data_IF_740045879081
#
_entry.id   IF_740045879081
#
_cell.length_a   1.000
_cell.length_b   1.000
_cell.length_c   1.000
_cell.angle_alpha   90.00
_cell.angle_beta   90.00
_cell.angle_gamma   90.00
#
_symmetry.space_group_name_H-M   'P 1'
#
loop_
_entity.id
_entity.type
_entity.pdbx_description
1 polymer ?
#
# COMPACT_ATOMS: atom_id res chain seq x y z
N UNK A 1 -24.14 3.80 -21.12
CA UNK A 1 -24.91 4.34 -20.74
C UNK A 1 -25.86 3.83 -19.08
N UNK A 2 -25.90 1.96 -19.57
CA UNK A 2 -26.63 1.91 -18.16
C UNK A 2 -26.17 0.83 -17.97
N UNK A 3 -25.10 0.94 -18.19
CA UNK A 3 -24.52 -0.75 -18.00
C UNK A 3 -23.44 -0.82 -16.42
N UNK A 4 -22.68 0.66 -16.45
CA UNK A 4 -21.81 1.48 -15.51
C UNK A 4 -21.92 1.37 -14.16
N UNK A 5 -23.28 2.08 -13.83
CA UNK A 5 -24.27 2.44 -12.99
C UNK A 5 -24.30 0.86 -12.07
N UNK A 6 -24.68 -0.21 -12.71
CA UNK A 6 -24.84 -1.43 -12.20
C UNK A 6 -23.85 -2.30 -11.03
N UNK A 7 -22.57 -1.24 -11.17
CA UNK A 7 -21.45 -2.62 -10.62
C UNK A 7 -21.08 -1.52 -9.69
N UNK A 8 -21.72 -0.01 -9.26
CA UNK A 8 -21.20 0.63 -8.47
C UNK A 8 -21.85 0.24 -6.69
N UNK A 9 -23.24 -0.32 -7.26
CA UNK A 9 -24.24 -0.02 -6.23
C UNK A 9 -23.55 -1.53 -5.62
N UNK A 10 -23.19 -2.39 -5.85
CA UNK A 10 -22.84 -3.73 -5.44
C UNK A 10 -21.81 -3.70 -4.61
N UNK A 11 -21.02 -3.03 -5.05
CA UNK A 11 -19.82 -2.77 -3.64
C UNK A 11 -19.64 -2.05 -2.59
N UNK A 12 -20.94 -1.25 -2.70
CA UNK A 12 -21.24 -0.54 -1.32
C UNK A 12 -21.98 -0.98 -0.09
N UNK A 13 -22.58 -2.29 -0.40
CA UNK A 13 -23.43 -3.02 0.36
C UNK A 13 -22.45 -4.08 1.93
N UNK A 14 -20.94 -3.82 1.69
CA UNK A 14 -20.02 -4.82 2.23
C UNK A 14 -19.81 -4.35 3.52
N UNK A 15 -20.35 -3.21 4.24
CA UNK A 15 -20.04 -3.01 5.72
C UNK A 15 -21.35 -2.10 6.43
N UNK A 16 -21.91 -2.38 7.53
CA UNK A 16 -22.94 -2.04 8.40
C UNK A 16 -22.62 -0.31 7.96
N UNK A 17 -21.61 0.12 8.23
CA UNK A 17 -21.55 1.51 8.15
C UNK A 17 -21.96 2.23 6.92
N UNK A 18 -21.69 1.40 5.63
CA UNK A 18 -22.90 1.84 4.53
C UNK A 18 -24.47 2.07 4.89
N UNK A 19 -25.00 1.14 5.43
CA UNK A 19 -26.01 0.97 5.33
C UNK A 19 -26.65 2.59 6.35
N UNK A 20 -26.07 3.03 7.21
CA UNK A 20 -26.51 4.25 7.95
C UNK A 20 -26.58 5.50 7.02
N UNK A 21 -25.12 5.71 6.21
CA UNK A 21 -25.00 6.72 5.31
C UNK A 21 -25.71 6.37 4.28
N UNK A 22 -26.43 5.79 3.54
CA UNK A 22 -27.75 5.80 2.22
C UNK A 22 -28.68 6.18 3.41
N UNK A 23 -29.37 5.81 5.07
CA UNK A 23 -30.01 6.16 5.51
C UNK A 23 -30.17 7.62 5.53
N UNK A 24 -29.09 8.43 6.28
CA UNK A 24 -29.11 10.04 5.82
C UNK A 24 -29.21 10.40 4.62
N UNK A 25 -28.72 9.72 3.60
CA UNK A 25 -28.72 10.68 1.88
C UNK A 25 -30.28 10.32 1.89
N UNK A 26 -31.21 9.27 2.02
CA UNK A 26 -32.46 9.08 1.62
C UNK A 26 -33.57 10.56 2.41
N UNK A 27 -32.80 10.87 3.47
CA UNK A 27 -33.98 11.51 4.81
C UNK A 27 -33.38 13.36 3.89
N UNK A 28 -32.18 13.48 2.94
CA UNK A 28 -31.78 14.39 2.46
C UNK A 28 -32.67 14.49 0.93
N UNK A 29 -32.64 13.79 0.26
CA UNK A 29 -33.62 13.57 -0.76
C UNK A 29 -35.06 13.76 -1.08
N UNK A 30 -35.62 13.14 0.16
CA UNK A 30 -36.45 13.82 0.50
C UNK A 30 -37.76 14.67 0.21
N UNK A 31 -36.49 15.98 0.77
CA UNK A 31 -36.62 17.48 0.58
C UNK A 31 -36.46 18.36 -0.63
N UNK A 32 -35.73 17.91 -1.33
CA UNK A 32 -35.63 18.63 -2.66
C UNK A 32 -36.09 17.42 -4.07
N UNK A 33 -36.72 18.49 -4.71
CA UNK A 33 -37.11 18.40 -6.39
C UNK A 33 -38.24 16.99 -6.61
N UNK A 34 -39.40 17.70 -7.29
CA UNK A 34 -40.76 17.03 -7.53
C UNK A 34 -40.31 16.67 -9.21
N UNK A 35 -41.04 14.83 -9.36
CA UNK A 35 -41.62 14.92 -10.55
C UNK A 35 -41.26 14.88 -11.24
N UNK A 36 -40.31 13.27 -11.93
CA UNK A 36 -40.77 12.16 -12.73
C UNK A 36 -39.15 11.19 -12.94
N UNK A 37 -38.34 11.06 -12.05
CA UNK A 37 -37.53 10.05 -11.28
C UNK A 37 -38.31 9.08 -10.99
N UNK A 38 -39.38 9.10 -10.38
CA UNK A 38 -40.12 8.47 -9.29
C UNK A 38 -40.73 7.29 -9.60
N UNK A 39 -40.81 6.31 -10.67
CA UNK A 39 -41.72 5.06 -11.01
C UNK A 39 -40.33 3.95 -11.18
N UNK A 40 -39.33 4.54 -11.43
CA UNK A 40 -38.10 3.45 -11.47
C UNK A 40 -37.50 3.23 -10.60
N UNK A 41 -37.13 4.09 -9.75
CA UNK A 41 -36.37 3.93 -8.33
C UNK A 41 -37.57 3.13 -7.49
N UNK A 42 -38.85 3.71 -7.05
CA UNK A 42 -39.75 2.72 -6.71
C UNK A 42 -40.09 0.86 -6.41
N UNK A 43 -39.96 0.47 -7.75
CA UNK A 43 -39.90 -0.77 -8.00
C UNK A 43 -38.51 -1.58 -7.87
N UNK A 44 -37.49 -0.63 -7.91
CA UNK A 44 -35.91 -1.36 -7.49
C UNK A 44 -36.39 -1.76 -5.25
N UNK A 45 -36.60 -0.23 -5.43
CA UNK A 45 -36.81 -0.25 -3.41
C UNK A 45 -37.59 -1.35 -3.02
N UNK A 46 -38.68 -1.28 -3.68
CA UNK A 46 -39.43 -2.75 -3.38
C UNK A 46 -38.93 -3.94 -3.74
N UNK A 47 -37.89 -4.70 -4.32
CA UNK A 47 -37.53 -5.85 -3.94
C UNK A 47 -36.07 -5.97 -3.14
N UNK A 48 -35.91 -4.74 -3.17
CA UNK A 48 -34.48 -4.42 -2.06
C UNK A 48 -35.49 -4.56 -0.45
N UNK A 49 -36.33 -3.85 -0.10
CA UNK A 49 -37.31 -3.86 0.68
C UNK A 49 -37.58 -5.78 1.17
N UNK A 50 -37.85 -6.10 0.45
CA UNK A 50 -38.43 -7.38 0.18
C UNK A 50 -37.32 -8.62 0.45
N UNK A 51 -35.92 -7.96 0.76
CA UNK A 51 -35.35 -8.66 0.54
C UNK A 51 -34.64 -8.73 1.80
N UNK A 52 -34.58 -7.27 2.52
CA UNK A 52 -34.01 -7.35 3.62
C UNK A 52 -35.01 -7.70 5.06
N UNK A 53 -36.79 -7.92 4.77
CA UNK A 53 -37.36 -8.90 5.17
C UNK A 53 -37.10 -10.09 5.37
N UNK A 54 -36.74 -10.85 4.14
CA UNK A 54 -36.24 -12.37 4.43
C UNK A 54 -35.20 -12.77 5.25
N UNK A 55 -34.28 -11.61 5.26
CA UNK A 55 -33.31 -11.68 6.26
C UNK A 55 -33.86 -11.31 8.22
N UNK A 56 -35.06 -11.18 7.88
CA UNK A 56 -35.35 -10.63 9.42
C UNK A 56 -34.48 -9.28 9.95
N UNK A 57 -34.28 -7.81 8.96
CA UNK A 57 -33.56 -7.13 8.94
C UNK A 57 -34.67 -5.84 8.90
N UNK A 58 -35.54 -5.12 10.20
CA UNK A 58 -36.69 -4.36 10.03
C UNK A 58 -36.06 -2.83 10.12
N UNK A 59 -35.77 -2.29 8.63
CA UNK A 59 -35.63 -0.85 8.86
C UNK A 59 -36.01 0.04 9.83
N UNK A 60 -37.40 0.20 9.91
CA UNK A 60 -38.53 1.30 10.66
C UNK A 60 -38.14 1.21 12.32
N UNK A 61 -36.76 0.36 12.85
CA UNK A 61 -36.62 0.50 14.15
C UNK A 61 -36.12 1.90 14.40
N UNK A 62 -36.29 3.11 14.66
CA UNK A 62 -35.00 4.01 15.38
C UNK A 62 -35.45 3.85 16.54
N UNK A 63 -33.74 3.85 16.65
CA UNK A 63 -33.11 3.40 18.51
C UNK A 63 -32.31 4.98 18.59
N UNK A 64 -33.16 5.94 19.46
CA UNK A 64 -32.93 6.53 19.96
C UNK A 64 -34.10 7.25 21.57
N UNK A 65 -34.25 8.00 22.53
CA UNK A 65 -33.03 8.02 23.93
C UNK A 65 -33.61 7.15 25.30
N UNK A 66 -32.38 7.21 25.57
CA UNK A 66 -32.44 6.65 26.74
C UNK A 66 -33.61 7.24 27.30
N UNK A 67 -34.35 6.16 28.47
CA UNK A 67 -35.14 6.28 29.36
C UNK A 67 -35.16 4.91 30.57
N UNK A 68 -34.41 5.26 31.91
CA UNK A 68 -34.80 5.39 33.57
C UNK A 68 -35.74 3.78 33.47
N UNK A 69 -35.26 2.34 33.94
CA UNK A 69 -35.76 1.47 34.85
C UNK A 69 -35.46 1.79 36.54
N UNK A 70 -36.45 1.58 36.89
CA UNK A 70 -36.88 1.70 38.28
C UNK A 70 -37.30 0.95 39.11
N UNK A 71 -36.28 -0.33 39.95
CA UNK A 71 -36.66 -1.30 40.52
C UNK A 71 -36.29 -2.23 40.60
N UNK A 72 -35.47 -3.23 40.96
CA UNK A 72 -35.17 -3.11 42.90
C UNK A 72 -34.24 -4.03 43.48
N UNK A 73 -34.13 -3.12 44.68
CA UNK A 73 -32.69 -3.73 45.69
C UNK A 73 -32.46 -5.34 45.49
N UNK A 74 -30.89 -5.12 45.76
CA UNK A 74 -29.95 -6.48 46.72
C UNK A 74 -28.70 -6.30 46.39
N UNK A 75 -28.12 -5.55 46.79
CA UNK A 75 -27.17 -5.26 48.03
C UNK A 75 -25.62 -6.53 47.58
N UNK A 76 -24.94 -5.68 48.05
CA UNK A 76 -23.68 -5.79 48.56
C UNK A 76 -22.48 -6.49 47.12
N UNK A 77 -21.20 -6.06 46.74
CA UNK A 77 -20.09 -5.43 47.61
C UNK A 77 -19.20 -4.55 47.44
N UNK A 78 -18.64 -3.47 47.58
CA UNK A 78 -17.16 -2.90 47.01
C UNK A 78 -16.11 -3.67 46.81
N UNK A 79 -15.77 -3.28 45.16
CA UNK A 79 -13.91 -3.13 45.65
C UNK A 79 -13.69 -1.93 44.69
N UNK A 80 -13.37 -1.39 45.81
CA UNK A 80 -11.83 0.09 45.04
C UNK A 80 -10.57 -0.56 44.37
N UNK A 81 -10.46 -0.39 43.16
CA UNK A 81 -9.55 -0.31 42.68
C UNK A 81 -9.13 1.26 42.19
N UNK A 82 -7.86 1.83 43.15
CA UNK A 82 -7.84 3.15 43.00
C UNK A 82 -6.90 3.65 41.79
N UNK A 83 -6.84 4.47 40.61
CA UNK A 83 -6.31 5.11 39.85
C UNK A 83 -5.02 6.20 40.82
N UNK A 84 -3.63 5.45 40.63
CA UNK A 84 -2.87 6.51 41.27
C UNK A 84 -2.33 7.38 40.05
N UNK A 85 -2.85 8.64 40.04
CA UNK A 85 -2.66 9.85 39.33
C UNK A 85 -1.04 10.06 39.75
N UNK A 86 -0.14 10.48 38.95
CA UNK A 86 0.91 11.17 39.86
C UNK A 86 2.37 10.78 39.09
N UNK A 87 2.64 11.83 37.79
CA UNK A 87 3.76 12.45 37.47
C UNK A 87 3.33 13.60 36.98
N UNK A 88 3.42 14.67 37.29
CA UNK A 88 3.39 15.99 36.43
C UNK A 88 4.84 16.58 36.04
N UNK A 89 4.63 16.14 34.69
CA UNK A 89 5.67 17.12 34.24
C UNK A 89 5.42 18.35 33.38
N UNK A 90 5.62 19.08 33.18
CA UNK A 90 5.06 20.94 33.53
C UNK A 90 6.35 21.00 32.13
N UNK A 91 5.47 21.42 31.15
CA UNK A 91 5.25 21.72 29.58
C UNK A 91 4.59 21.15 29.14
N UNK A 92 3.65 21.91 28.23
CA UNK A 92 2.63 21.45 27.43
C UNK A 92 2.70 21.85 26.53
N UNK A 93 4.14 20.90 25.29
CA UNK A 93 3.86 20.22 24.29
C UNK A 93 3.54 19.20 24.18
N UNK A 94 2.09 18.88 23.96
CA UNK A 94 1.63 17.40 23.81
C UNK A 94 2.46 17.29 22.42
N UNK A 95 3.73 16.59 22.30
CA UNK A 95 4.36 15.83 21.10
C UNK A 95 3.15 14.89 20.79
N UNK A 96 2.85 14.81 19.20
CA UNK A 96 1.36 14.74 18.67
C UNK A 96 2.05 12.84 18.95
N UNK A 97 1.05 11.80 19.31
CA UNK A 97 0.99 10.82 19.88
C UNK A 97 1.58 10.28 18.29
N UNK A 98 2.26 9.72 17.84
CA UNK A 98 2.95 8.67 16.68
C UNK A 98 1.76 7.67 17.18
N UNK A 99 1.44 7.98 15.80
CA UNK A 99 0.11 6.15 15.61
C UNK A 99 1.00 5.49 14.38
N UNK A 100 1.21 6.01 13.34
CA UNK A 100 2.05 5.54 12.28
C UNK A 100 3.33 5.60 11.93
N UNK A 101 3.82 5.07 11.81
CA UNK A 101 5.51 5.20 10.43
C UNK A 101 5.03 4.26 9.16
N UNK A 102 5.40 5.39 8.42
CA UNK A 102 5.50 5.02 7.09
C UNK A 102 7.42 4.93 6.80
N UNK A 103 7.70 4.04 5.96
CA UNK A 103 9.26 3.88 5.83
C UNK A 103 9.19 3.88 4.18
N UNK A 104 10.48 4.39 3.82
CA UNK A 104 10.95 4.13 2.53
C UNK A 104 11.99 2.95 2.87
N UNK A 105 12.51 2.23 1.52
CA UNK A 105 13.03 0.90 1.41
C UNK A 105 14.20 1.39 1.41
N UNK A 106 14.58 1.72 -0.21
CA UNK A 106 16.06 2.30 -0.45
C UNK A 106 17.12 3.08 0.04
N UNK A 107 17.92 3.31 0.70
CA UNK A 107 18.59 4.22 1.61
C UNK A 107 18.15 4.74 2.83
N UNK A 108 17.34 3.72 3.21
CA UNK A 108 16.62 3.93 4.66
C UNK A 108 16.21 2.74 5.06
N UNK A 109 15.68 1.62 4.79
CA UNK A 109 15.49 0.10 5.80
C UNK A 109 16.59 -0.78 4.93
N UNK A 110 16.73 -0.49 3.78
CA UNK A 110 17.65 -1.57 2.82
C UNK A 110 18.77 -0.39 2.49
N UNK A 111 20.50 -1.10 2.10
CA UNK A 111 21.32 -0.16 1.36
C UNK A 111 20.46 -0.04 0.00
N UNK A 112 21.32 1.32 -0.52
CA UNK A 112 20.79 1.47 -2.07
C UNK A 112 21.48 0.35 -2.93
N UNK A 113 22.67 0.37 -2.87
CA UNK A 113 23.64 -1.27 -3.40
C UNK A 113 22.91 -2.22 -3.55
N UNK A 114 21.89 -2.65 -2.63
CA UNK A 114 21.26 -3.87 -2.71
C UNK A 114 20.01 -4.22 -3.92
N UNK A 115 19.21 -2.73 -3.91
CA UNK A 115 18.50 -2.82 -5.07
C UNK A 115 19.24 -2.72 -6.63
N UNK A 116 20.28 -1.93 -6.51
CA UNK A 116 20.89 -1.71 -8.08
C UNK A 116 22.20 -3.05 -8.22
N UNK A 117 22.73 -3.73 -7.37
CA UNK A 117 23.97 -3.87 -7.21
C UNK A 117 23.31 -5.88 -7.30
N UNK A 118 22.34 -5.62 -6.89
CA UNK A 118 21.85 -7.51 -6.37
C UNK A 118 20.44 -7.68 -7.21
N UNK A 119 19.45 -7.07 -6.77
CA UNK A 119 18.01 -7.14 -7.25
C UNK A 119 17.61 -6.66 -8.92
N UNK A 120 17.83 -5.63 -9.42
CA UNK A 120 18.10 -5.74 -11.07
C UNK A 120 18.93 -6.36 -11.46
N UNK A 121 20.18 -6.90 -11.14
CA UNK A 121 21.19 -7.62 -12.05
C UNK A 121 21.07 -9.04 -11.67
N UNK A 122 20.00 -9.70 -10.73
CA UNK A 122 19.56 -10.79 -10.79
C UNK A 122 18.20 -11.21 -11.29
N UNK A 123 17.61 -10.07 -11.61
CA UNK A 123 16.71 -10.03 -12.84
C UNK A 123 16.94 -10.19 -14.15
N UNK A 124 17.89 -9.35 -14.38
CA UNK A 124 18.81 -9.19 -15.71
C UNK A 124 18.91 -10.52 -16.50
N UNK A 125 19.77 -10.97 -15.39
CA UNK A 125 20.78 -12.37 -15.30
C UNK A 125 20.08 -13.56 -15.41
N UNK A 126 18.39 -13.94 -14.91
CA UNK A 126 17.61 -14.49 -14.45
C UNK A 126 16.83 -15.35 -15.15
N UNK A 127 16.43 -13.93 -16.01
CA UNK A 127 15.02 -13.91 -16.93
C UNK A 127 14.85 -14.99 -17.71
N UNK A 128 15.62 -15.54 -18.27
CA UNK A 128 15.77 -16.31 -19.90
C UNK A 128 15.34 -17.93 -18.66
N UNK A 129 16.21 -18.04 -17.68
CA UNK A 129 16.18 -19.09 -17.05
C UNK A 129 14.54 -19.12 -16.55
N UNK A 130 13.77 -18.34 -15.32
CA UNK A 130 12.81 -17.99 -15.21
C UNK A 130 11.68 -18.09 -16.20
N UNK A 131 11.87 -17.66 -17.09
CA UNK A 131 10.68 -17.73 -18.49
C UNK A 131 10.78 -19.07 -19.15
N UNK A 132 12.44 -19.90 -18.99
CA UNK A 132 12.03 -20.98 -19.33
C UNK A 132 11.57 -21.85 -18.66
N UNK A 133 11.69 -22.17 -17.01
CA UNK A 133 10.95 -22.97 -16.04
C UNK A 133 9.30 -22.63 -16.03
N UNK A 134 9.06 -21.64 -16.28
CA UNK A 134 7.41 -21.49 -15.77
C UNK A 134 6.69 -20.90 -16.78
N UNK A 135 7.16 -21.22 -18.14
CA UNK A 135 6.31 -20.95 -19.74
C UNK A 135 5.30 -20.89 -19.73
N UNK A 136 5.13 -22.02 -19.48
CA UNK A 136 3.05 -22.83 -19.37
C UNK A 136 2.63 -22.34 -18.85
N UNK A 137 3.31 -21.43 -17.31
CA UNK A 137 2.67 -21.21 -16.23
C UNK A 137 1.40 -19.88 -16.77
N UNK A 138 0.46 -19.87 -16.54
CA UNK A 138 -0.97 -18.81 -16.25
C UNK A 138 -0.11 -17.73 -16.09
N UNK A 139 0.42 -17.63 -15.23
CA UNK A 139 1.17 -15.75 -14.60
C UNK A 139 2.79 -15.86 -15.44
N UNK A 140 3.16 -16.45 -16.04
CA UNK A 140 4.61 -15.95 -16.87
C UNK A 140 3.12 -16.11 -18.36
N UNK A 141 2.44 -16.56 -18.81
CA UNK A 141 2.11 -16.31 -19.85
C UNK A 141 1.11 -14.89 -19.74
N UNK A 142 0.50 -14.53 -18.59
CA UNK A 142 0.34 -12.85 -18.42
C UNK A 142 1.20 -11.82 -18.47
N UNK A 143 2.67 -12.32 -18.32
CA UNK A 143 3.71 -11.74 -18.19
C UNK A 143 3.92 -11.35 -19.91
N UNK A 144 4.00 -12.55 -21.08
CA UNK A 144 4.69 -12.45 -21.71
C UNK A 144 3.66 -12.12 -22.44
N UNK A 145 2.20 -12.22 -22.73
CA UNK A 145 1.15 -10.83 -23.50
C UNK A 145 1.20 -9.37 -22.77
N UNK A 146 1.65 -9.23 -21.90
CA UNK A 146 1.82 -8.19 -21.55
C UNK A 146 3.10 -7.55 -22.11
N UNK A 147 4.51 -8.24 -22.15
CA UNK A 147 5.40 -7.42 -22.72
C UNK A 147 5.43 -7.70 -23.91
N UNK A 148 4.64 -8.79 -25.03
CA UNK A 148 4.47 -8.50 -26.13
C UNK A 148 3.54 -7.11 -26.27
N UNK A 149 2.53 -6.74 -25.87
CA UNK A 149 2.15 -5.36 -26.38
C UNK A 149 2.80 -4.30 -25.99
N UNK A 150 3.76 -4.38 -25.06
CA UNK A 150 4.71 -3.23 -24.88
C UNK A 150 5.77 -3.04 -26.16
N UNK A 151 6.00 -4.22 -26.23
CA UNK A 151 7.38 -4.46 -27.50
C UNK A 151 6.38 -4.17 -28.46
N UNK A 152 5.37 -4.37 -29.25
CA UNK A 152 4.78 -3.67 -30.05
C UNK A 152 4.86 -2.54 -29.90
N UNK A 153 3.99 -1.92 -29.27
CA UNK A 153 4.23 -0.19 -28.56
C UNK A 153 5.80 0.12 -29.29
N UNK A 154 6.41 -0.04 -28.75
CA UNK A 154 8.21 0.10 -28.69
C UNK A 154 8.60 0.01 -29.92
N UNK A 155 8.54 -1.09 -30.84
CA UNK A 155 8.73 -1.14 -32.46
C UNK A 155 7.94 0.11 -32.93
N UNK A 156 6.63 -0.07 -33.28
CA UNK A 156 5.82 1.07 -33.83
C UNK A 156 6.42 2.80 -33.19
N UNK A 157 7.01 3.03 -32.12
CA UNK A 157 7.51 3.89 -31.69
C UNK A 157 8.96 4.36 -32.28
N UNK A 158 10.10 3.25 -32.83
CA UNK A 158 10.82 3.02 -33.23
C UNK A 158 11.70 3.24 -32.11
N UNK A 159 11.80 2.49 -31.16
CA UNK A 159 12.22 2.10 -29.75
C UNK A 159 13.51 1.57 -30.16
N UNK A 160 14.52 2.18 -29.40
CA UNK A 160 16.15 1.69 -30.08
C UNK A 160 15.95 -0.11 -28.84
N UNK A 161 16.96 -1.04 -29.34
CA UNK A 161 17.00 -2.40 -28.87
C UNK A 161 15.82 -3.06 -28.62
N UNK A 162 13.97 -2.70 -29.34
CA UNK A 162 13.17 -3.09 -29.54
C UNK A 162 13.03 -4.38 -30.82
N UNK A 163 12.86 -5.43 -30.19
CA UNK A 163 13.11 -6.62 -31.56
C UNK A 163 11.36 -7.26 -31.06
N UNK A 164 10.98 -7.89 -32.26
CA UNK A 164 10.16 -8.08 -32.48
C UNK A 164 9.87 -9.52 -32.27
N UNK A 165 8.71 -10.01 -31.54
CA UNK A 165 8.06 -11.26 -30.29
C UNK A 165 7.54 -12.37 -31.33
N UNK A 166 8.45 -13.90 -31.87
CA UNK A 166 7.42 -14.50 -32.71
C UNK A 166 6.61 -14.62 -32.29
N UNK A 167 5.57 -15.22 -33.42
CA UNK A 167 4.40 -15.66 -32.58
C UNK A 167 4.51 -17.44 -31.97
N UNK A 168 3.86 -17.34 -30.72
CA UNK A 168 3.80 -19.42 -30.04
C UNK A 168 4.03 -20.38 -31.02
N UNK A 169 3.57 -20.28 -32.42
CA UNK A 169 3.83 -21.53 -33.65
C UNK A 169 5.24 -21.33 -33.77
N UNK A 170 6.13 -20.25 -33.26
CA UNK A 170 7.73 -20.16 -33.45
C UNK A 170 8.59 -21.00 -33.10
N UNK A 171 7.96 -21.72 -31.81
CA UNK A 171 8.47 -22.42 -30.81
C UNK A 171 8.87 -21.59 -29.82
N UNK A 172 9.02 -22.17 -28.52
CA UNK A 172 8.84 -21.51 -27.24
C UNK A 172 10.25 -20.83 -27.19
N UNK A 173 11.47 -21.42 -27.27
CA UNK A 173 12.92 -21.26 -27.42
C UNK A 173 13.25 -19.56 -27.91
N UNK A 174 12.53 -19.47 -29.37
CA UNK A 174 12.52 -18.48 -30.01
C UNK A 174 11.75 -17.54 -28.94
N UNK A 175 10.56 -17.42 -28.31
CA UNK A 175 9.87 -16.46 -28.17
C UNK A 175 10.72 -15.91 -26.31
N UNK A 176 10.99 -17.12 -25.43
CA UNK A 176 11.91 -16.63 -24.57
C UNK A 176 13.34 -15.63 -25.22
N UNK A 177 14.25 -16.26 -26.39
CA UNK A 177 15.30 -15.44 -26.67
C UNK A 177 14.91 -13.50 -27.09
N UNK A 178 13.81 -13.60 -27.66
CA UNK A 178 13.15 -12.50 -28.08
C UNK A 178 12.89 -11.38 -26.86
N UNK A 179 12.08 -12.08 -26.48
CA UNK A 179 11.75 -11.27 -24.69
C UNK A 179 12.91 -11.47 -24.31
N UNK A 180 14.02 -12.00 -23.54
CA UNK A 180 15.45 -11.70 -22.84
C UNK A 180 15.91 -10.81 -23.59
N UNK A 181 16.43 -10.84 -25.05
CA UNK A 181 16.69 -9.50 -25.18
C UNK A 181 15.85 -8.01 -25.20
N UNK A 182 14.16 -7.87 -25.42
CA UNK A 182 13.81 -6.85 -25.05
C UNK A 182 13.81 -6.46 -23.57
N UNK A 183 13.75 -7.64 -22.64
CA UNK A 183 13.79 -6.96 -20.85
C UNK A 183 15.35 -6.40 -20.77
N UNK A 184 16.27 -7.91 -21.57
CA UNK A 184 17.78 -6.56 -21.53
C UNK A 184 17.67 -5.47 -21.91
N UNK A 185 17.21 -4.80 -22.84
CA UNK A 185 17.49 -3.51 -23.87
C UNK A 185 16.25 -2.60 -22.57
N UNK A 186 15.13 -2.93 -22.37
CA UNK A 186 14.92 -1.79 -21.21
C UNK A 186 14.92 -1.82 -20.10
N UNK A 187 15.83 -3.25 -19.17
CA UNK A 187 16.57 -2.79 -17.98
C UNK A 187 17.95 -2.02 -18.41
N UNK A 188 18.56 -2.08 -19.40
CA UNK A 188 19.65 -0.83 -19.71
C UNK A 188 19.31 0.15 -20.22
N UNK A 189 18.28 0.64 -20.68
CA UNK A 189 17.66 1.80 -20.70
C UNK A 189 16.78 2.33 -19.61
N UNK A 190 17.43 1.66 -18.47
CA UNK A 190 16.51 2.13 -16.98
C UNK A 190 14.74 2.13 -17.34
N UNK A 191 14.07 1.26 -18.30
CA UNK A 191 12.52 2.51 -18.44
C UNK A 191 11.88 1.58 -17.48
N UNK A 192 10.98 2.61 -17.07
CA UNK A 192 10.24 2.49 -15.96
C UNK A 192 8.46 2.37 -16.54
N UNK A 193 8.60 0.19 -17.03
CA UNK A 193 7.43 -0.13 -17.62
C UNK A 193 6.53 -1.09 -16.31
N UNK A 194 5.07 -1.34 -17.21
CA UNK A 194 4.59 -1.62 -16.20
C UNK A 194 4.85 -3.20 -16.39
N UNK A 195 4.76 -3.86 -17.56
CA UNK A 195 5.34 -5.24 -17.64
C UNK A 195 6.59 -5.66 -17.29
N UNK A 196 7.39 -4.61 -17.73
CA UNK A 196 8.89 -5.26 -16.89
C UNK A 196 8.78 -5.09 -15.40
N UNK A 197 7.92 -4.80 -14.86
CA UNK A 197 8.15 -5.06 -13.22
C UNK A 197 7.28 -5.76 -12.89
N UNK A 198 6.48 -6.12 -13.32
CA UNK A 198 5.62 -6.91 -13.09
C UNK A 198 6.61 -8.60 -13.04
N UNK A 199 7.08 -8.61 -14.60
CA UNK A 199 7.86 -9.66 -14.39
C UNK A 199 9.14 -10.06 -13.77
N UNK A 200 9.80 -8.97 -13.39
CA UNK A 200 10.54 -8.74 -12.21
C UNK A 200 10.50 -9.06 -11.17
N UNK A 201 9.10 -8.54 -10.68
CA UNK A 201 8.33 -9.43 -9.63
C UNK A 201 8.43 -10.78 -9.48
N UNK A 202 8.35 -11.39 -10.38
CA UNK A 202 7.90 -12.66 -10.53
C UNK A 202 9.58 -13.82 -10.50
N UNK A 203 10.57 -13.10 -11.13
CA UNK A 203 11.73 -13.57 -11.39
C UNK A 203 12.45 -13.20 -9.86
N UNK A 204 12.27 -12.31 -9.15
CA UNK A 204 12.76 -12.17 -7.58
C UNK A 204 11.91 -13.12 -6.47
N UNK A 205 10.81 -13.33 -6.74
CA UNK A 205 9.97 -14.16 -5.89
C UNK A 205 10.07 -15.54 -6.43
N UNK A 206 10.97 -15.79 -7.51
CA UNK A 206 11.74 -17.41 -7.69
C UNK A 206 12.81 -17.55 -7.11
N UNK A 207 13.70 -16.05 -6.73
CA UNK A 207 15.09 -16.32 -6.20
C UNK A 207 15.14 -16.44 -5.41
N UNK A 208 14.09 -15.78 -4.63
CA UNK A 208 13.61 -15.61 -3.14
C UNK A 208 13.44 -17.07 -2.54
N UNK A 209 12.29 -17.66 -3.13
CA UNK A 209 11.63 -18.80 -3.10
C UNK A 209 12.94 -20.16 -2.83
N UNK A 210 14.04 -19.92 -3.91
CA UNK A 210 14.93 -20.64 -4.11
C UNK A 210 15.92 -20.36 -3.43
N UNK A 211 15.89 -19.44 -2.45
CA UNK A 211 17.01 -19.26 -1.57
C UNK A 211 18.20 -18.60 -2.31
N UNK A 212 17.88 -18.51 -3.90
CA UNK A 212 19.27 -17.72 -4.30
C UNK A 212 18.97 -15.87 -4.11
N UNK A 213 17.96 -15.48 -3.36
CA UNK A 213 18.06 -14.20 -3.14
C UNK A 213 17.69 -14.19 -1.62
N UNK A 214 18.54 -13.08 -0.77
CA UNK A 214 18.28 -12.91 0.85
C UNK A 214 17.79 -11.34 0.96
N UNK A 215 17.10 -11.20 1.53
CA UNK A 215 16.23 -9.67 1.56
C UNK A 215 17.55 -9.08 2.54
N UNK A 216 18.04 -8.15 2.32
CA UNK A 216 19.34 -7.29 3.11
C UNK A 216 18.40 -5.78 3.35
N UNK A 217 18.37 -5.79 5.02
CA UNK A 217 18.29 -4.30 5.87
C UNK A 217 19.15 -4.20 6.63
N UNK A 218 19.16 -3.29 7.05
CA UNK A 218 20.21 -2.83 8.09
C UNK A 218 19.63 -3.28 9.31
N UNK A 219 20.93 -3.55 10.51
CA UNK A 219 20.59 -4.20 11.27
C UNK A 219 20.09 -3.67 12.64
N UNK A 220 19.94 -2.12 12.21
CA UNK A 220 18.73 -1.70 13.55
C UNK A 220 17.66 -1.68 13.13
N UNK A 221 16.77 -2.28 11.85
CA UNK A 221 15.59 -2.27 11.59
C UNK A 221 14.91 -3.02 12.30
N UNK A 222 15.42 -4.34 12.49
CA UNK A 222 14.04 -5.73 12.76
C UNK A 222 14.05 -4.87 14.36
N UNK A 223 15.15 -4.61 15.25
CA UNK A 223 14.85 -4.19 16.26
C UNK A 223 13.75 -2.96 16.86
N UNK A 224 13.93 -1.86 15.81
CA UNK A 224 13.10 -0.54 15.56
C UNK A 224 11.81 -1.27 15.06
N UNK A 225 11.53 -1.76 14.27
CA UNK A 225 10.20 -2.69 13.82
C UNK A 225 9.40 -3.52 15.01
N UNK A 226 10.13 -4.18 15.68
CA UNK A 226 9.69 -4.48 17.11
C UNK A 226 9.13 -3.85 18.37
N UNK A 227 10.37 -2.57 18.50
CA UNK A 227 9.85 -2.08 19.31
C UNK A 227 8.50 -1.02 18.97
N UNK A 228 8.83 -0.57 18.39
CA UNK A 228 7.54 -0.11 17.50
C UNK A 228 5.91 -0.50 17.34
N UNK A 229 6.06 -1.94 17.25
CA UNK A 229 5.07 -2.73 17.24
C UNK A 229 4.48 -2.89 19.00
N UNK A 230 5.75 -3.37 19.42
CA UNK A 230 5.17 -3.53 20.93
C UNK A 230 4.77 -2.36 21.75
N UNK A 231 5.20 -0.88 20.65
CA UNK A 231 4.33 -0.02 21.47
C UNK A 231 3.10 0.72 20.61
N UNK A 232 2.62 -0.51 20.02
CA UNK A 232 1.22 -0.21 19.57
C UNK A 232 1.75 0.77 18.44
N UNK A 233 2.39 1.20 17.69
CA UNK A 233 2.50 2.01 16.57
C UNK A 233 2.64 1.23 15.12
N UNK A 234 1.60 1.30 14.44
CA UNK A 234 1.91 0.74 13.10
C UNK A 234 2.67 1.57 12.43
N UNK A 235 3.00 0.02 11.21
CA UNK A 235 4.42 0.31 10.48
C UNK A 235 3.81 -0.09 9.51
N UNK A 236 4.03 0.90 8.17
CA UNK A 236 4.24 0.98 6.92
C UNK A 236 4.75 1.26 5.95
N UNK A 237 5.24 0.26 4.70
CA UNK A 237 6.23 0.72 3.54
C UNK A 237 5.60 1.32 2.39
N UNK A 238 6.57 2.56 2.16
CA UNK A 238 5.89 3.02 0.73
C UNK A 238 7.66 3.34 0.00
N UNK A 239 7.40 2.13 -1.58
CA UNK A 239 8.76 2.76 -2.16
C UNK A 239 8.22 2.70 -3.32
N UNK A 240 9.14 2.62 -4.94
CA UNK A 240 8.81 2.64 -6.30
C UNK A 240 8.49 1.45 -6.57
N UNK A 241 8.95 0.17 -5.79
CA UNK A 241 9.15 -0.98 -6.31
C UNK A 241 7.30 -2.08 -5.75
N UNK A 242 6.85 -2.68 -6.29
CA UNK A 242 5.57 -2.94 -6.87
C UNK A 242 5.41 -3.54 -5.15
N UNK A 243 4.16 -3.80 -4.89
CA UNK A 243 3.65 -4.34 -3.57
C UNK A 243 4.02 -6.00 -3.13
N UNK A 244 3.79 -6.48 -4.87
CA UNK A 244 4.86 -8.10 -4.45
C UNK A 244 6.41 -7.49 -4.06
N UNK A 245 6.94 -7.06 -4.82
CA UNK A 245 8.41 -6.80 -4.07
C UNK A 245 8.71 -6.66 -3.38
N UNK A 246 8.58 -5.32 -2.29
CA UNK A 246 8.66 -5.43 -1.08
C UNK A 246 7.60 -6.46 -0.19
N UNK A 247 6.91 -7.05 -0.69
CA UNK A 247 6.59 -8.27 0.50
C UNK A 247 7.62 -9.13 0.53
N UNK A 248 8.20 -9.25 -0.62
CA UNK A 248 9.27 -10.74 -1.00
C UNK A 248 10.57 -10.23 -0.09
N UNK A 249 10.46 -9.22 -0.10
CA UNK A 249 12.17 -8.65 0.28
C UNK A 249 12.22 -8.88 1.92
N UNK A 250 10.72 -8.58 2.60
CA UNK A 250 10.77 -8.29 4.18
C UNK A 250 10.10 -9.76 3.99
N UNK A 251 9.78 -10.23 3.51
CA UNK A 251 9.70 -11.95 3.90
C UNK A 251 10.55 -13.01 3.73
N UNK A 252 11.43 -12.46 3.51
CA UNK A 252 12.91 -13.56 3.72
C UNK A 252 14.54 -12.58 3.62
N UNK A 253 14.03 -11.91 4.72
CA UNK A 253 15.52 -11.20 5.10
C UNK A 253 16.49 -12.30 5.83
N UNK A 254 17.76 -11.28 5.69
CA UNK A 254 18.41 -11.74 7.05
C UNK A 254 18.33 -12.12 8.11
N UNK A 255 17.52 -11.07 8.79
CA UNK A 255 16.55 -11.46 9.95
C UNK A 255 15.01 -12.27 10.36
N UNK A 256 15.40 -13.32 9.22
CA UNK A 256 13.96 -13.63 8.82
C UNK A 256 12.61 -13.28 8.41
N UNK A 257 11.65 -13.70 8.73
CA UNK A 257 9.74 -12.92 8.20
C UNK A 257 9.79 -11.57 9.52
N UNK A 258 10.20 -10.24 8.60
CA UNK A 258 9.62 -9.33 9.15
C UNK A 258 8.45 -8.49 9.17
N UNK A 259 8.06 -9.18 8.01
CA UNK A 259 6.40 -8.94 7.01
C UNK A 259 5.58 -8.98 9.28
N UNK A 260 5.41 -9.33 10.21
CA UNK A 260 4.96 -9.64 10.87
C UNK A 260 5.13 -8.07 11.91
N UNK A 261 5.37 -7.56 11.64
CA UNK A 261 5.52 -5.93 12.27
C UNK A 261 5.29 -5.14 11.49
N UNK A 262 5.04 -5.11 10.20
CA UNK A 262 4.54 -4.54 9.18
C UNK A 262 2.41 -4.59 8.85
N UNK A 263 1.72 -3.80 8.81
CA UNK A 263 0.50 -3.43 8.76
C UNK A 263 0.22 -3.14 7.01
N UNK A 264 0.95 -2.50 6.54
CA UNK A 264 0.65 -2.36 4.93
C UNK A 264 2.02 -1.90 3.83
N UNK A 265 1.50 -1.99 2.63
CA UNK A 265 2.45 -1.57 1.61
C UNK A 265 2.04 -0.59 0.43
N UNK A 266 2.51 0.42 0.66
CA UNK A 266 2.07 1.77 -0.49
C UNK A 266 3.81 1.54 -1.48
N UNK A 267 3.04 1.49 -2.87
CA UNK A 267 3.83 1.80 -4.19
C UNK A 267 3.37 2.97 -5.17
N UNK A 268 3.89 2.66 -6.37
CA UNK A 268 3.42 4.25 -7.07
C UNK A 268 1.83 3.94 -7.93
N UNK A 269 1.22 3.10 -7.72
CA UNK A 269 -0.29 3.19 -7.71
C UNK A 269 -1.06 4.13 -6.86
N UNK A 270 -0.31 4.34 -5.64
CA UNK A 270 -1.24 5.85 -4.59
C UNK A 270 -0.29 6.69 -5.59
N UNK A 271 0.00 6.75 -5.71
CA UNK A 271 0.88 8.52 -6.17
C UNK A 271 2.29 8.65 -6.48
N UNK A 272 3.16 9.47 -7.23
CA UNK A 272 4.32 9.75 -6.67
C UNK A 272 4.56 9.84 -5.77
N UNK A 273 6.22 9.03 -5.09
CA UNK A 273 6.55 9.84 -4.01
C UNK A 273 7.33 11.19 -3.85
N UNK A 274 7.09 12.23 -5.40
CA UNK A 274 7.67 13.13 -5.26
C UNK A 274 6.34 14.29 -5.03
N UNK A 275 5.28 13.69 -5.01
CA UNK A 275 3.64 13.90 -4.79
C UNK A 275 3.03 14.75 -3.67
N UNK A 276 3.37 15.65 -3.18
CA UNK A 276 2.64 15.90 -1.87
C UNK A 276 1.04 14.87 -1.83
N UNK A 277 0.25 15.43 -2.98
CA UNK A 277 -0.92 14.95 -3.50
C UNK A 277 -0.89 12.70 -3.10
N UNK A 278 0.23 12.25 -3.15
CA UNK A 278 0.54 10.72 -2.60
C UNK A 278 0.36 10.47 -1.38
N UNK A 279 1.06 11.48 -0.31
CA UNK A 279 0.75 11.65 0.86
C UNK A 279 -0.32 11.92 1.68
N UNK A 280 -1.39 12.77 0.90
CA UNK A 280 -2.48 12.74 1.23
C UNK A 280 -3.58 11.95 1.24
N UNK A 281 -3.02 11.32 -0.03
CA UNK A 281 -4.03 9.59 0.06
C UNK A 281 -3.11 8.61 0.80
N UNK A 282 -2.06 8.57 1.06
CA UNK A 282 -1.62 7.78 1.77
C UNK A 282 -2.88 7.91 3.70
N UNK A 283 -2.43 9.63 3.68
CA UNK A 283 -3.10 9.73 5.20
C UNK A 283 -4.37 9.49 4.83
N UNK A 284 -5.54 9.55 4.04
CA UNK A 284 -7.01 9.00 4.38
C UNK A 284 -6.73 7.38 4.05
N UNK A 285 -5.91 6.70 3.46
CA UNK A 285 -5.86 5.30 3.73
C UNK A 285 -5.54 4.83 4.81
N UNK A 286 -4.57 5.26 5.45
CA UNK A 286 -4.40 5.14 7.38
C UNK A 286 -5.57 5.16 8.35
N UNK A 287 -6.31 6.52 7.82
CA UNK A 287 -7.75 6.38 8.71
C UNK A 287 -7.44 7.55 9.69
N UNK A 288 -6.19 8.25 9.70
CA UNK A 288 -5.44 8.83 10.55
C UNK A 288 -6.68 10.47 10.87
N UNK A 289 -6.52 10.89 12.01
CA UNK A 289 -7.19 12.16 12.11
C UNK A 289 -6.79 13.36 11.86
N UNK A 290 -5.46 13.50 11.80
CA UNK A 290 -4.51 14.04 11.72
C UNK A 290 -3.28 13.50 11.39
N UNK A 291 -2.72 14.45 10.04
CA UNK A 291 -1.23 14.27 9.08
C UNK A 291 -0.42 14.05 10.15
N UNK A 292 0.11 14.86 11.12
CA UNK A 292 1.41 14.97 12.01
C UNK A 292 1.11 13.70 12.83
N UNK A 293 0.55 12.45 13.40
CA UNK A 293 0.02 11.43 13.30
C UNK A 293 0.97 10.29 12.35
N UNK A 294 1.31 10.73 11.59
CA UNK A 294 2.12 10.13 10.85
C UNK A 294 3.73 10.62 10.71
N UNK A 295 4.69 9.76 11.22
CA UNK A 295 6.02 9.81 10.96
C UNK A 295 6.10 9.22 9.13
N UNK A 296 7.06 9.91 8.47
CA UNK A 296 7.70 9.43 6.79
C UNK A 296 8.88 9.41 7.06
N UNK A 297 9.68 8.37 7.08
CA UNK A 297 11.25 8.39 7.07
C UNK A 297 11.75 7.90 5.63
N UNK A 298 12.55 8.77 5.07
CA UNK A 298 12.97 8.22 3.69
C UNK A 298 14.67 8.98 3.47
N UNK A 299 15.44 8.51 3.19
CA UNK A 299 16.74 9.05 2.72
C UNK A 299 16.67 10.13 1.53
N UNK A 300 15.64 10.30 1.00
CA UNK A 300 15.39 11.21 -0.51
C UNK A 300 14.70 12.76 -0.11
N UNK A 301 15.63 13.43 -0.08
CA UNK A 301 15.13 14.75 0.04
C UNK A 301 13.51 15.79 -0.83
N UNK A 302 13.59 14.92 -1.87
CA UNK A 302 12.29 15.43 -2.60
C UNK A 302 11.30 15.14 -2.32
N UNK A 303 11.31 13.46 -1.54
CA UNK A 303 10.50 12.93 -0.92
C UNK A 303 9.90 13.74 0.50
N UNK A 304 10.76 13.49 1.04
CA UNK A 304 10.48 14.90 2.58
C UNK A 304 9.91 15.95 2.08
N UNK A 305 10.59 16.88 1.09
CA UNK A 305 9.63 18.31 0.78
C UNK A 305 8.27 17.88 0.08
N UNK A 306 8.06 16.77 0.01
CA UNK A 306 6.67 16.18 -0.55
C UNK A 306 6.20 16.17 0.44
N UNK A 307 6.58 15.21 1.31
CA UNK A 307 5.40 15.06 2.39
C UNK A 307 5.27 15.92 3.42
N UNK A 308 6.28 16.56 3.65
CA UNK A 308 6.47 17.88 5.03
C UNK A 308 4.75 18.76 4.21
N UNK A 309 4.17 19.53 3.01
CA UNK A 309 3.31 20.25 2.83
C UNK A 309 1.74 19.70 3.06
N UNK A 310 1.94 18.33 3.06
CA UNK A 310 1.11 17.49 3.74
C UNK A 310 0.83 17.56 4.76
N UNK A 311 1.41 17.61 5.73
CA UNK A 311 1.47 18.08 7.23
C UNK A 311 1.82 16.57 7.76
N UNK A 312 2.47 15.59 7.27
CA UNK A 312 3.31 14.94 8.15
C UNK A 312 4.65 15.32 8.85
N UNK A 313 4.55 14.47 9.75
CA UNK A 313 6.37 14.79 10.17
C UNK A 313 6.93 13.97 9.90
N UNK A 314 8.55 13.86 9.26
CA UNK A 314 9.24 13.45 8.44
C UNK A 314 10.54 13.68 9.03
N UNK A 315 11.65 12.64 9.13
CA UNK A 315 13.26 12.30 9.29
C UNK A 315 13.69 11.78 8.18
N UNK A 316 14.47 12.65 7.62
CA UNK A 316 15.66 12.19 7.19
C UNK A 316 16.63 10.70 7.55
N UNK A 317 16.90 10.07 6.58
CA UNK A 317 17.44 8.80 6.82
C UNK A 317 19.08 8.94 6.18
N UNK A 318 20.03 8.93 6.93
CA UNK A 318 21.41 9.05 6.61
C UNK A 318 21.93 7.77 7.09
N UNK A 319 22.09 7.14 5.55
CA UNK A 319 22.77 5.55 5.39
C UNK A 319 24.16 5.56 4.92
N UNK A 320 24.98 4.72 5.13
CA UNK A 320 26.09 4.51 3.90
C UNK A 320 25.62 4.45 2.51
N UNK A 321 26.15 4.98 1.69
CA UNK A 321 25.81 4.91 0.10
C UNK A 321 24.81 6.22 0.32
N UNK A 322 24.33 6.94 0.60
CA UNK A 322 23.16 7.85 0.31
C UNK A 322 23.93 8.92 -0.03
N UNK A 323 23.35 9.83 -1.30
CA UNK A 323 23.60 10.95 -2.01
C UNK A 323 23.61 12.49 -0.55
N UNK A 324 25.01 13.42 -0.97
CA UNK A 324 24.59 14.20 -0.21
C UNK A 324 23.34 15.15 0.02
N UNK A 325 23.31 15.41 1.36
CA UNK A 325 21.97 16.32 0.99
C UNK A 325 22.26 17.88 1.21
N UNK A 326 21.30 18.61 0.38
CA UNK A 326 21.54 20.38 0.61
C UNK A 326 21.91 20.69 2.05
N UNK A 327 22.59 21.66 2.46
CA UNK A 327 22.99 22.28 3.19
C UNK A 327 21.84 23.32 3.86
N UNK A 328 21.45 23.02 4.96
CA UNK A 328 20.03 23.38 5.85
C UNK A 328 18.98 23.61 5.13
N UNK A 329 19.09 22.14 4.78
CA UNK A 329 17.59 21.65 4.43
C UNK A 329 16.62 21.44 5.35
N UNK A 330 16.67 21.65 6.69
CA UNK A 330 15.57 21.93 7.57
C UNK A 330 14.72 21.02 8.02
N UNK A 331 15.46 19.84 7.92
CA UNK A 331 14.57 18.54 8.51
C UNK A 331 15.77 17.35 9.17
N UNK A 332 15.02 16.79 10.03
CA UNK A 332 15.75 16.04 10.97
C UNK A 332 16.22 14.88 10.31
N UNK A 333 16.99 14.67 10.90
CA UNK A 333 18.30 13.56 10.21
C UNK A 333 18.68 12.52 11.16
N UNK A 334 18.57 11.30 10.84
CA UNK A 334 18.85 10.11 12.14
C UNK A 334 19.61 9.25 10.96
N UNK A 335 20.80 9.06 11.37
CA UNK A 335 21.84 7.66 11.18
C UNK A 335 21.37 6.38 11.61
N UNK A 336 20.22 5.88 12.78
CA UNK A 336 20.25 4.64 12.92
C UNK A 336 18.46 5.17 13.39
N UNK A 337 17.43 3.79 13.09
CA UNK A 337 16.33 3.73 13.49
C UNK A 337 16.33 3.66 15.08
N UNK A 338 17.24 3.47 15.68
CA UNK A 338 16.90 3.77 17.56
C UNK A 338 17.03 5.32 18.29
N UNK A 339 17.54 5.84 17.17
CA UNK A 339 17.10 7.56 17.53
C UNK A 339 16.07 7.86 17.74
N UNK A 340 14.46 7.09 17.17
CA UNK A 340 13.64 7.35 17.14
C UNK A 340 12.33 6.99 17.76
#
# INVERSE_FOLDING_TARGET
MLHLLNLELCFLLSSLSSVCILGCLIRDAEGKDGGRGYVQLNHRYHDATVKLNQFGLDWTTTHGPIHNCNGTLSSTRNVKMSAKAGALASNGNIEPLRRCIVLDIEGTTTPISFVTDVLFPYARDNVGRHLDATYDSAETQEDIKLLRAQVQEDLENGVAGAVPIPSNDAGKEKVIAALVKNVEAMIKADRKITALKELQGHIWQTGFKNNELEGVVFDDVPEALERWAASGIKVYIYSSGSRLAQRLLFGYTNYGDLRKYLCGFFDTTVGNKKETKSYHEITASLGVDHPSEILFVTDVYQEAIAAKPAGLEVIISVRPGNGPLPDNHGFRTVKSFSEI
#
